data_IF_265344373041
#
_entry.id   IF_265344373041
#
_cell.length_a   1.000
_cell.length_b   1.000
_cell.length_c   1.000
_cell.angle_alpha   90.00
_cell.angle_beta   90.00
_cell.angle_gamma   90.00
#
_symmetry.space_group_name_H-M   'P 1'
#
loop_
_entity.id
_entity.type
_entity.pdbx_description
1 polymer ?
#
# COMPACT_ATOMS: atom_id res chain seq x y z
N UNK A 1 -35.40 -25.08 41.01
CA UNK A 1 -34.46 -25.07 40.31
C UNK A 1 -34.58 -24.29 38.79
N UNK A 2 -33.47 -23.28 38.94
CA UNK A 2 -34.19 -21.53 38.09
C UNK A 2 -32.98 -22.28 36.92
N UNK A 3 -33.95 -21.89 35.56
CA UNK A 3 -33.65 -22.05 34.48
C UNK A 3 -32.30 -21.19 34.23
N UNK A 4 -31.02 -21.02 33.97
CA UNK A 4 -29.72 -20.07 33.53
C UNK A 4 -30.13 -19.60 32.20
N UNK A 5 -30.68 -18.37 32.31
CA UNK A 5 -30.72 -17.43 31.01
C UNK A 5 -29.06 -17.71 31.04
N UNK A 6 -29.09 -17.80 29.38
CA UNK A 6 -28.29 -17.48 28.71
C UNK A 6 -27.71 -16.54 28.19
N UNK A 7 -27.06 -15.55 29.02
CA UNK A 7 -27.04 -13.81 28.97
C UNK A 7 -25.96 -13.94 27.79
N UNK A 8 -26.95 -13.49 26.70
CA UNK A 8 -26.44 -12.76 25.14
C UNK A 8 -25.03 -11.85 25.49
N UNK A 9 -23.69 -12.76 24.88
CA UNK A 9 -22.84 -12.24 24.39
C UNK A 9 -22.68 -10.71 24.67
N UNK A 10 -21.22 -10.04 25.96
CA UNK A 10 -21.17 -8.42 25.71
C UNK A 10 -21.16 -8.02 24.39
N UNK A 11 -21.96 -7.28 24.24
CA UNK A 11 -21.46 -6.36 22.76
C UNK A 11 -20.04 -5.83 22.60
N UNK A 12 -19.61 -5.68 21.68
CA UNK A 12 -18.04 -5.59 21.26
C UNK A 12 -17.85 -4.05 22.01
N UNK A 13 -16.97 -3.76 22.97
CA UNK A 13 -17.13 -2.54 23.41
C UNK A 13 -16.63 -1.46 22.38
N UNK A 14 -17.93 -0.92 22.26
CA UNK A 14 -18.55 0.44 21.52
C UNK A 14 -17.08 1.39 20.86
N UNK A 15 -15.90 1.32 21.71
CA UNK A 15 -14.70 1.58 20.65
C UNK A 15 -13.83 0.78 19.13
N UNK A 16 -14.38 -0.28 19.48
CA UNK A 16 -13.85 -1.50 18.42
C UNK A 16 -14.72 -1.42 17.40
N UNK A 17 -16.00 -1.31 17.59
CA UNK A 17 -17.24 -0.67 16.62
C UNK A 17 -16.72 0.69 15.96
N UNK A 18 -16.07 1.55 16.39
CA UNK A 18 -16.01 2.99 16.08
C UNK A 18 -14.39 2.58 15.18
N UNK A 19 -13.79 2.18 15.85
CA UNK A 19 -12.85 1.75 14.84
C UNK A 19 -12.75 1.02 13.02
N UNK A 20 -13.63 -0.15 13.77
CA UNK A 20 -13.71 -0.91 12.62
C UNK A 20 -14.51 -0.23 11.13
N UNK A 21 -15.59 0.38 11.47
CA UNK A 21 -16.40 1.23 10.30
C UNK A 21 -14.95 2.36 10.02
N UNK A 22 -14.24 3.32 10.44
CA UNK A 22 -13.46 3.75 10.61
C UNK A 22 -12.23 3.61 9.27
N UNK A 23 -11.86 2.23 9.39
CA UNK A 23 -11.07 1.81 8.49
C UNK A 23 -11.25 1.33 7.44
N UNK A 24 -12.80 0.80 8.00
CA UNK A 24 -13.84 0.51 6.40
C UNK A 24 -14.18 1.94 5.88
N UNK A 25 -14.06 2.83 6.06
CA UNK A 25 -14.40 3.91 5.74
C UNK A 25 -13.49 4.74 4.82
N UNK A 26 -11.98 4.38 5.37
CA UNK A 26 -10.71 4.71 4.59
C UNK A 26 -10.34 3.91 3.31
N UNK A 27 -10.53 2.54 3.82
CA UNK A 27 -10.99 1.11 2.60
C UNK A 27 -11.15 1.87 1.14
N UNK A 28 -12.78 1.94 1.69
CA UNK A 28 -13.78 2.13 0.48
C UNK A 28 -12.91 3.89 -0.26
N UNK A 29 -12.77 4.58 0.60
CA UNK A 29 -12.26 5.86 -0.07
C UNK A 29 -11.04 5.79 -0.78
N UNK A 30 -9.88 5.14 -0.08
CA UNK A 30 -8.20 5.22 -0.60
C UNK A 30 -7.52 4.28 -1.01
N UNK A 31 -8.47 2.28 -1.31
CA UNK A 31 -7.79 1.51 -1.25
C UNK A 31 -7.47 1.60 -3.27
N UNK A 32 -7.91 1.93 -3.97
CA UNK A 32 -7.57 2.08 -5.34
C UNK A 32 -6.68 3.24 -5.71
N UNK A 33 -6.43 3.92 -5.10
CA UNK A 33 -5.43 5.23 -4.77
C UNK A 33 -3.90 4.81 -4.69
N UNK A 34 -4.10 3.90 -3.09
CA UNK A 34 -2.90 3.58 -2.54
C UNK A 34 -2.12 2.65 -3.48
N UNK A 35 -3.37 1.34 -4.22
CA UNK A 35 -2.83 0.50 -4.68
C UNK A 35 -2.24 0.92 -6.12
N UNK A 36 -2.62 1.89 -6.81
CA UNK A 36 -2.21 2.28 -8.11
C UNK A 36 -1.03 2.76 -7.57
N UNK A 37 -0.56 3.67 -6.33
CA UNK A 37 1.19 4.80 -6.14
C UNK A 37 1.66 2.96 -5.53
N UNK A 38 1.47 2.45 -4.69
CA UNK A 38 2.00 1.12 -4.60
C UNK A 38 2.48 0.51 -5.87
N UNK A 39 1.89 0.43 -6.55
CA UNK A 39 2.35 -0.63 -8.09
C UNK A 39 3.12 -0.12 -8.76
N UNK A 40 3.30 1.31 -8.75
CA UNK A 40 3.94 1.98 -9.68
C UNK A 40 5.58 2.19 -8.62
N UNK A 41 5.18 2.01 -7.32
CA UNK A 41 6.35 1.96 -6.76
C UNK A 41 7.36 0.97 -6.86
N UNK A 42 6.36 -0.44 -7.12
CA UNK A 42 6.63 -1.96 -7.47
C UNK A 42 7.33 -1.97 -8.67
N UNK A 43 7.64 -0.90 -9.34
CA UNK A 43 7.61 -1.27 -11.20
C UNK A 43 6.66 -2.14 -11.83
N UNK A 44 5.63 -1.98 -11.47
CA UNK A 44 4.22 -2.57 -11.98
C UNK A 44 3.93 -4.03 -11.59
N UNK A 45 4.92 -4.46 -10.71
CA UNK A 45 4.35 -5.88 -9.85
C UNK A 45 3.52 -5.08 -8.94
N UNK A 46 2.33 -6.08 -9.52
CA UNK A 46 0.72 -6.22 -8.81
C UNK A 46 0.75 -6.62 -7.03
N UNK A 47 1.45 -7.92 -6.92
CA UNK A 47 1.28 -8.52 -6.05
C UNK A 47 2.64 -7.54 -4.68
N UNK A 48 3.48 -7.23 -5.09
CA UNK A 48 4.17 -6.15 -4.42
C UNK A 48 3.28 -5.03 -4.02
N UNK A 49 2.39 -4.23 -5.03
CA UNK A 49 1.44 -3.43 -4.99
C UNK A 49 0.33 -3.34 -3.67
N UNK A 50 -0.35 -4.88 -4.11
CA UNK A 50 -0.90 -5.47 -3.31
C UNK A 50 -0.78 -5.66 -1.55
N UNK A 51 0.74 -6.40 -2.04
CA UNK A 51 1.00 -6.71 -0.28
C UNK A 51 1.18 -5.63 0.49
N UNK A 52 1.99 -3.88 -0.23
CA UNK A 52 2.48 -3.18 0.71
C UNK A 52 0.65 -2.37 0.59
N UNK A 53 -0.04 -2.27 -0.08
CA UNK A 53 -1.14 -1.81 0.71
C UNK A 53 -2.23 -2.39 1.69
N UNK A 54 -2.20 -3.85 1.59
CA UNK A 54 -2.10 -4.55 2.48
C UNK A 54 -1.60 -4.10 4.07
N UNK A 55 -0.63 -3.81 3.98
CA UNK A 55 0.58 -3.51 4.88
C UNK A 55 0.24 -1.88 5.05
N UNK A 56 -0.32 -1.23 4.62
CA UNK A 56 -0.71 0.38 4.45
C UNK A 56 -2.05 0.44 5.67
N UNK A 57 -2.60 -0.12 5.64
CA UNK A 57 -4.18 -0.06 5.96
C UNK A 57 -4.00 -0.99 7.56
N UNK A 58 -3.27 -2.29 7.47
CA UNK A 58 -3.04 -3.24 9.06
C UNK A 58 -2.04 -1.98 9.76
N UNK A 59 -1.25 -0.61 9.43
CA UNK A 59 -0.52 0.09 9.95
C UNK A 59 -1.97 0.88 10.71
N UNK A 60 -2.87 1.33 9.76
CA UNK A 60 -3.28 2.61 9.77
C UNK A 60 -4.26 2.45 10.77
N UNK A 61 -4.82 0.79 11.25
CA UNK A 61 -5.58 0.01 12.27
C UNK A 61 -4.93 -0.05 13.54
N UNK A 62 -3.63 -0.48 13.33
CA UNK A 62 -2.62 -0.20 14.92
C UNK A 62 -2.54 1.28 15.34
N UNK A 63 -2.90 2.28 14.36
CA UNK A 63 -2.10 3.68 14.50
C UNK A 63 -3.85 3.60 15.40
N UNK A 64 -4.47 3.14 14.59
CA UNK A 64 -6.21 4.05 15.12
C UNK A 64 -6.15 3.33 17.09
N UNK A 65 -5.87 2.30 17.09
CA UNK A 65 -6.19 1.84 18.38
C UNK A 65 -4.93 2.12 19.22
N UNK A 66 -3.49 2.98 19.07
CA UNK A 66 -3.10 3.44 19.95
C UNK A 66 -3.54 5.02 20.38
N UNK A 67 -3.77 5.01 21.52
CA UNK A 67 -4.71 6.15 22.30
C UNK A 67 -3.93 7.16 22.59
N UNK A 68 -2.18 7.19 22.20
CA UNK A 68 -1.51 8.31 22.56
C UNK A 68 -0.69 8.52 21.10
N UNK A 69 -1.38 8.28 20.07
CA UNK A 69 -0.76 8.82 18.99
C UNK A 69 -1.20 9.95 17.86
N UNK A 70 -0.36 11.16 17.81
CA UNK A 70 -1.15 12.07 17.27
C UNK A 70 -1.90 11.98 15.91
N UNK A 71 -3.11 12.65 15.81
CA UNK A 71 -4.02 12.63 15.26
C UNK A 71 -3.43 12.49 13.63
N UNK A 72 -4.03 11.68 12.73
CA UNK A 72 -3.73 11.71 11.40
C UNK A 72 -4.96 12.77 10.47
N UNK A 73 -4.18 14.44 10.36
CA UNK A 73 -4.78 15.13 9.96
C UNK A 73 -5.06 14.77 7.83
N UNK A 74 -4.21 13.94 7.37
CA UNK A 74 -4.30 13.44 6.14
C UNK A 74 -3.82 12.08 5.85
N UNK A 75 -4.63 11.01 5.95
CA UNK A 75 -4.90 9.61 5.98
C UNK A 75 -4.73 9.41 4.30
N UNK A 76 -4.91 10.00 3.23
CA UNK A 76 -4.70 9.97 1.85
C UNK A 76 -3.50 9.79 1.97
N UNK A 77 -2.43 10.58 2.20
CA UNK A 77 -1.30 10.95 2.30
C UNK A 77 -0.23 9.83 2.93
N UNK A 78 -1.20 9.84 3.85
CA UNK A 78 -0.48 8.88 5.19
C UNK A 78 -0.52 7.52 4.27
N UNK A 79 -1.31 6.98 4.02
CA UNK A 79 -1.87 5.89 3.98
C UNK A 79 -0.69 5.65 2.10
N UNK A 80 -0.62 6.40 1.44
CA UNK A 80 -0.32 6.56 0.19
C UNK A 80 1.67 6.26 0.87
N UNK A 81 2.17 7.53 1.69
CA UNK A 81 3.59 7.13 2.03
C UNK A 81 3.98 5.72 2.61
N UNK A 82 2.62 5.41 3.46
CA UNK A 82 3.20 4.39 3.97
C UNK A 82 3.43 3.06 3.22
N UNK A 83 2.61 2.78 2.34
CA UNK A 83 3.03 1.77 1.27
C UNK A 83 4.03 1.45 0.09
N UNK A 84 4.37 3.39 -0.32
CA UNK A 84 5.10 3.11 -1.27
C UNK A 84 6.98 2.91 -0.17
N UNK A 85 6.62 3.23 0.91
CA UNK A 85 7.98 3.27 1.89
C UNK A 85 8.19 1.75 1.73
N UNK A 86 6.75 1.15 2.66
CA UNK A 86 7.70 -0.49 2.54
C UNK A 86 7.87 -1.52 0.99
N UNK A 87 7.13 -0.86 0.01
CA UNK A 87 7.88 -1.45 -1.53
C UNK A 87 9.30 -1.04 -2.00
N UNK A 88 9.25 0.22 -1.14
CA UNK A 88 10.65 0.42 -1.50
C UNK A 88 11.59 -0.19 -0.40
N UNK A 89 11.23 -0.26 0.86
CA UNK A 89 12.25 -1.15 2.27
C UNK A 89 12.37 -2.72 1.63
N UNK A 90 11.25 -3.17 0.75
CA UNK A 90 11.30 -4.70 0.55
C UNK A 90 11.56 -4.76 -0.53
N UNK A 91 11.90 -3.89 -1.49
CA UNK A 91 12.89 -4.33 -2.62
C UNK A 91 14.53 -3.81 -2.45
N UNK A 92 15.33 -3.22 -1.33
CA UNK A 92 16.29 -2.93 -0.76
C UNK A 92 16.82 -4.13 -0.30
N UNK A 93 16.17 -5.14 0.53
CA UNK A 93 16.37 -5.97 0.91
C UNK A 93 16.50 -7.13 0.07
N UNK A 94 15.37 -7.16 -0.92
CA UNK A 94 15.87 -8.08 -1.74
C UNK A 94 16.99 -7.98 -2.40
N UNK A 95 17.34 -6.85 -2.76
CA UNK A 95 18.87 -6.64 -3.60
C UNK A 95 20.00 -6.93 -2.97
N UNK A 96 19.64 -6.77 -1.81
CA UNK A 96 21.24 -7.33 -0.27
C UNK A 96 21.15 -9.10 -0.69
N UNK A 97 20.29 -9.58 -0.79
CA UNK A 97 20.33 -11.22 -0.58
C UNK A 97 20.08 -12.10 -1.88
N UNK A 98 19.90 -10.96 -3.25
CA UNK A 98 19.68 -11.83 -4.14
C UNK A 98 21.76 -12.37 -4.33
N UNK A 99 22.35 -13.21 -4.03
CA UNK A 99 23.93 -13.80 -4.70
C UNK A 99 23.67 -13.68 -6.11
N UNK A 100 24.82 -12.83 -6.65
CA UNK A 100 25.08 -12.43 -7.61
C UNK A 100 25.53 -13.54 -8.08
N UNK A 101 24.28 -14.75 -8.55
CA UNK A 101 24.80 -15.70 -9.42
C UNK A 101 25.24 -15.36 -10.60
N UNK A 102 27.01 -15.21 -10.99
CA UNK A 102 27.94 -14.97 -12.38
C UNK A 102 26.88 -15.67 -13.91
N UNK A 103 25.55 -15.27 -13.92
CA UNK A 103 24.87 -15.58 -15.12
C UNK A 103 25.89 -13.99 -15.75
N UNK A 104 26.22 -14.43 -16.83
CA UNK A 104 26.97 -13.77 -17.64
C UNK A 104 25.69 -12.44 -18.17
N UNK A 105 25.99 -10.72 -18.35
CA UNK A 105 24.94 -9.73 -18.37
C UNK A 105 24.92 -10.17 -19.89
N UNK A 106 23.77 -10.84 -19.97
CA UNK A 106 22.51 -10.87 -21.09
C UNK A 106 22.47 -9.46 -21.25
N UNK A 107 23.26 -8.61 -21.96
CA UNK A 107 23.22 -7.43 -22.90
C UNK A 107 21.82 -6.70 -22.47
N UNK A 108 21.22 -6.12 -21.38
CA UNK A 108 20.35 -5.10 -21.08
C UNK A 108 20.84 -3.91 -21.18
N UNK A 109 21.76 -3.39 -22.31
CA UNK A 109 21.80 -2.02 -22.18
C UNK A 109 20.51 -1.80 -22.71
N UNK A 110 19.28 -1.18 -22.28
CA UNK A 110 18.44 0.09 -22.62
C UNK A 110 19.18 0.91 -23.19
N UNK A 111 18.82 0.60 -24.60
CA UNK A 111 19.67 2.09 -25.40
C UNK A 111 19.07 3.32 -25.21
N UNK A 112 19.86 4.34 -25.50
CA UNK A 112 19.06 5.49 -25.06
C UNK A 112 18.28 5.84 -26.04
N UNK A 113 17.82 4.82 -26.97
CA UNK A 113 16.97 5.44 -27.76
C UNK A 113 15.65 4.80 -27.72
N UNK A 114 15.45 3.87 -26.40
CA UNK A 114 14.11 3.84 -25.74
C UNK A 114 13.64 4.76 -24.55
N UNK A 115 14.70 5.62 -23.98
CA UNK A 115 14.55 6.17 -23.30
C UNK A 115 14.04 7.66 -24.14
N UNK A 116 14.11 8.03 -25.40
CA UNK A 116 13.96 8.80 -26.09
C UNK A 116 12.18 8.36 -26.72
N UNK A 117 12.05 7.41 -27.00
CA UNK A 117 10.81 6.86 -27.34
C UNK A 117 9.53 6.98 -26.20
N UNK A 118 10.35 6.29 -25.37
CA UNK A 118 9.32 6.73 -23.53
C UNK A 118 9.08 8.24 -23.79
N UNK A 119 9.92 9.10 -23.58
CA UNK A 119 9.18 10.30 -23.31
C UNK A 119 8.53 11.12 -24.62
N UNK A 120 8.62 10.84 -26.16
CA UNK A 120 8.25 10.98 -27.16
C UNK A 120 6.82 10.64 -27.00
N UNK A 121 6.57 8.99 -26.44
CA UNK A 121 5.25 8.46 -26.21
C UNK A 121 3.93 9.34 -25.07
N UNK A 122 5.26 9.93 -24.10
CA UNK A 122 4.47 10.64 -22.99
C UNK A 122 4.10 11.75 -23.22
N UNK A 123 4.86 12.36 -23.69
CA UNK A 123 4.44 14.27 -24.20
C UNK A 123 3.58 13.69 -25.86
N UNK A 124 3.14 13.15 -26.46
CA UNK A 124 1.80 13.12 -27.25
C UNK A 124 0.63 12.61 -26.79
N UNK A 125 0.53 11.68 -25.49
CA UNK A 125 0.02 11.22 -24.44
C UNK A 125 -0.63 12.39 -23.63
N UNK A 126 0.04 13.37 -23.37
CA UNK A 126 -0.23 14.25 -22.78
C UNK A 126 -0.43 15.41 -23.30
N UNK A 127 -0.31 15.85 -24.68
CA UNK A 127 -1.12 16.84 -26.04
C UNK A 127 -2.64 16.07 -26.03
N UNK A 128 -2.13 14.71 -26.54
CA UNK A 128 -3.93 13.98 -26.51
C UNK A 128 -4.70 14.62 -25.58
N UNK A 129 -4.68 14.60 -24.64
CA UNK A 129 -5.51 14.79 -23.49
C UNK A 129 -5.87 16.16 -22.56
N UNK A 130 -5.53 17.05 -23.25
CA UNK A 130 -5.33 18.71 -23.20
C UNK A 130 -6.37 19.41 -24.23
#
# INVERSE_FOLDING_TARGET
MSATADEPPPDPPQREAVWEKQIEDLYAAYHRVVLRKATLAAAGCTADGWDATQHAFIKAWEHMQKLHLNEIVNWKGWLIKTAVRHVLFARRRHSRHVVLEDSEPTDDRILLEDHVVLKETYQGMMEAVG
#
